data_IF_804321468931
#
_entry.id   IF_804321468931
#
_cell.length_a   1.000
_cell.length_b   1.000
_cell.length_c   1.000
_cell.angle_alpha   90.00
_cell.angle_beta   90.00
_cell.angle_gamma   90.00
#
_symmetry.space_group_name_H-M   'P 1'
#
loop_
_entity.id
_entity.type
_entity.pdbx_description
1 polymer ?
#
# COMPACT_ATOMS: atom_id res chain seq x y z
N UNK A 1 -18.69 12.28 -11.34
CA UNK A 1 -18.34 13.39 -11.96
C UNK A 1 -18.25 13.78 -13.32
N UNK A 2 -18.03 14.78 -14.02
CA UNK A 2 -17.83 14.59 -15.71
C UNK A 2 -16.97 15.88 -15.73
N UNK A 3 -16.34 15.70 -17.62
CA UNK A 3 -15.37 16.43 -17.79
C UNK A 3 -15.95 17.80 -18.08
N UNK A 4 -17.06 18.30 -18.18
CA UNK A 4 -17.69 19.54 -18.23
C UNK A 4 -18.04 19.77 -16.78
N UNK A 5 -18.09 19.42 -15.93
CA UNK A 5 -18.36 20.42 -14.48
C UNK A 5 -16.65 20.42 -13.79
N UNK A 6 -15.64 19.42 -14.00
CA UNK A 6 -14.32 19.38 -13.02
C UNK A 6 -13.33 19.16 -14.40
N UNK A 7 -13.28 19.99 -15.13
CA UNK A 7 -12.18 19.83 -16.82
C UNK A 7 -10.79 19.75 -15.65
N UNK A 8 -10.61 20.56 -14.75
CA UNK A 8 -9.29 19.81 -14.31
C UNK A 8 -9.23 18.13 -13.41
N UNK A 9 -10.22 17.91 -13.40
CA UNK A 9 -10.17 16.70 -12.56
C UNK A 9 -10.54 15.39 -13.76
N UNK A 10 -10.34 15.77 -15.10
CA UNK A 10 -10.75 14.91 -16.06
C UNK A 10 -9.57 13.53 -16.02
N UNK A 11 -8.50 13.83 -15.61
CA UNK A 11 -7.11 13.48 -15.74
C UNK A 11 -7.60 11.68 -14.66
N UNK A 12 -7.66 12.21 -13.39
CA UNK A 12 -8.40 10.82 -12.56
C UNK A 12 -9.28 10.43 -13.21
N UNK A 13 -10.43 10.45 -13.50
CA UNK A 13 -11.63 9.79 -13.92
C UNK A 13 -11.65 9.35 -15.05
N UNK A 14 -10.19 9.49 -16.08
CA UNK A 14 -10.05 8.76 -17.09
C UNK A 14 -9.14 7.94 -16.99
N UNK A 15 -7.90 8.42 -15.64
CA UNK A 15 -7.15 6.89 -15.37
C UNK A 15 -7.86 5.83 -14.31
N UNK A 16 -8.63 6.26 -13.54
CA UNK A 16 -9.91 5.09 -13.03
C UNK A 16 -10.68 4.45 -13.86
N UNK A 17 -11.27 5.20 -15.21
CA UNK A 17 -11.71 3.92 -15.93
C UNK A 17 -10.89 2.86 -16.75
N UNK A 18 -9.50 3.82 -16.58
CA UNK A 18 -8.85 2.60 -17.70
C UNK A 18 -8.28 1.61 -16.41
N UNK A 19 -8.56 2.14 -15.25
CA UNK A 19 -8.14 0.97 -13.96
C UNK A 19 -9.39 -0.36 -14.21
N UNK A 20 -10.64 0.44 -13.84
CA UNK A 20 -11.76 -0.43 -13.98
C UNK A 20 -12.21 -0.93 -14.95
N UNK A 21 -11.39 -0.61 -16.12
CA UNK A 21 -11.55 -2.09 -17.46
C UNK A 21 -10.45 -2.89 -17.64
N UNK A 22 -8.83 -2.22 -16.98
CA UNK A 22 -7.83 -3.73 -16.82
C UNK A 22 -8.15 -4.56 -15.74
N UNK A 23 -9.02 -4.11 -15.10
CA UNK A 23 -9.13 -5.00 -13.53
C UNK A 23 -9.98 -6.05 -14.27
N UNK A 24 -11.21 -5.75 -14.78
CA UNK A 24 -12.41 -6.42 -15.79
C UNK A 24 -12.00 -7.03 -16.63
N UNK A 25 -10.55 -6.83 -17.43
CA UNK A 25 -9.93 -7.53 -18.50
C UNK A 25 -8.89 -9.43 -17.68
N UNK A 26 -8.50 -8.66 -16.79
CA UNK A 26 -8.01 -9.56 -16.28
C UNK A 26 -8.56 -10.53 -15.28
N UNK A 27 -9.63 -10.36 -14.85
CA UNK A 27 -10.43 -11.17 -14.05
C UNK A 27 -11.60 -11.94 -14.94
N UNK A 28 -11.63 -11.64 -16.30
CA UNK A 28 -12.13 -12.34 -17.57
C UNK A 28 -11.50 -13.53 -17.49
N UNK A 29 -10.31 -12.74 -18.18
CA UNK A 29 -9.38 -13.85 -18.42
C UNK A 29 -9.21 -14.73 -17.30
N UNK A 30 -8.91 -14.58 -16.41
CA UNK A 30 -8.46 -15.76 -15.00
C UNK A 30 -9.83 -16.44 -14.61
N UNK A 31 -10.79 -15.86 -14.68
CA UNK A 31 -12.29 -16.45 -14.87
C UNK A 31 -12.46 -17.70 -16.06
N UNK A 32 -12.32 -17.55 -17.00
CA UNK A 32 -11.89 -18.10 -18.35
C UNK A 32 -10.83 -19.23 -18.40
N UNK A 33 -9.52 -19.03 -18.01
CA UNK A 33 -8.90 -20.12 -17.30
C UNK A 33 -9.51 -21.00 -16.38
N UNK A 34 -10.13 -20.66 -15.01
CA UNK A 34 -10.15 -21.00 -14.18
C UNK A 34 -11.62 -21.69 -14.71
N UNK A 35 -12.23 -21.32 -15.25
CA UNK A 35 -13.69 -22.32 -15.94
C UNK A 35 -13.50 -23.39 -17.31
N UNK A 36 -11.97 -23.40 -17.94
CA UNK A 36 -11.88 -24.67 -18.63
C UNK A 36 -10.96 -25.45 -17.80
N UNK A 37 -10.52 -25.36 -16.48
CA UNK A 37 -10.13 -26.04 -15.69
C UNK A 37 -11.13 -26.93 -14.65
N UNK A 38 -12.27 -26.52 -15.02
CA UNK A 38 -13.80 -26.75 -14.09
C UNK A 38 -13.52 -26.19 -12.72
N UNK A 39 -13.24 -25.31 -12.30
CA UNK A 39 -12.94 -24.27 -11.01
C UNK A 39 -14.45 -23.68 -11.08
N UNK A 40 -15.22 -23.50 -10.17
CA UNK A 40 -16.00 -22.25 -9.75
C UNK A 40 -15.44 -20.97 -9.26
N UNK A 41 -15.73 -20.03 -9.94
CA UNK A 41 -15.61 -19.00 -9.50
C UNK A 41 -16.86 -18.32 -8.57
N UNK A 42 -15.64 -17.79 -7.23
CA UNK A 42 -17.25 -17.20 -6.42
C UNK A 42 -16.81 -15.57 -6.53
N UNK A 43 -17.63 -14.59 -6.70
CA UNK A 43 -18.14 -13.26 -6.35
C UNK A 43 -18.19 -12.79 -5.45
N UNK A 44 -18.68 -13.01 -4.97
CA UNK A 44 -18.46 -13.21 -3.14
C UNK A 44 -18.43 -14.82 -2.50
N UNK A 45 -17.30 -15.05 -2.05
CA UNK A 45 -17.29 -16.46 -1.09
C UNK A 45 -17.80 -16.23 0.61
N UNK A 46 -17.92 -14.98 0.90
CA UNK A 46 -18.45 -14.92 2.53
C UNK A 46 -19.81 -15.19 2.64
N UNK A 47 -20.69 -14.38 1.07
CA UNK A 47 -22.15 -14.82 1.44
C UNK A 47 -22.69 -16.21 0.87
N UNK A 48 -21.55 -16.86 0.21
CA UNK A 48 -21.89 -18.31 -0.62
C UNK A 48 -22.11 -19.26 0.61
N UNK A 49 -22.88 -19.32 1.06
CA UNK A 49 -23.41 -20.35 2.32
C UNK A 49 -22.91 -22.32 2.44
N UNK A 50 -21.71 -22.51 3.31
CA UNK A 50 -21.13 -23.92 3.48
C UNK A 50 -19.62 -23.38 3.09
N UNK A 51 -19.46 -22.42 2.29
CA UNK A 51 -17.81 -22.01 1.28
C UNK A 51 -16.47 -22.04 2.75
N UNK A 52 -15.65 -22.48 2.59
CA UNK A 52 -14.58 -22.12 3.39
C UNK A 52 -13.37 -22.22 2.58
N UNK A 53 -12.41 -20.83 3.26
CA UNK A 53 -10.91 -20.66 2.24
C UNK A 53 -10.22 -21.55 2.51
N UNK A 54 -9.48 -22.31 2.03
CA UNK A 54 -8.39 -23.33 2.75
C UNK A 54 -7.49 -23.33 3.67
N UNK A 55 -6.91 -21.52 3.64
CA UNK A 55 -6.28 -21.49 4.95
C UNK A 55 -7.09 -21.39 5.99
N UNK A 56 -8.20 -21.99 6.37
CA UNK A 56 -9.14 -22.53 7.47
C UNK A 56 -9.22 -24.04 7.50
N UNK A 57 -8.40 -25.06 6.79
CA UNK A 57 -8.84 -26.30 6.03
C UNK A 57 -7.80 -27.20 6.99
N UNK A 58 -7.77 -28.28 7.60
CA UNK A 58 -6.84 -29.26 6.95
C UNK A 58 -7.16 -29.87 6.35
N UNK A 59 -6.73 -31.22 6.07
CA UNK A 59 -7.25 -32.00 4.57
C UNK A 59 -8.05 -33.18 4.74
N UNK A 60 -7.82 -33.85 6.79
CA UNK A 60 -8.86 -34.89 7.29
C UNK A 60 -8.98 -34.40 8.41
N UNK A 61 -9.93 -34.91 9.08
CA UNK A 61 -10.30 -34.89 10.73
C UNK A 61 -8.70 -35.22 11.46
N UNK A 62 -8.45 -36.35 10.77
CA UNK A 62 -7.39 -36.93 11.29
C UNK A 62 -5.71 -36.38 11.33
N UNK A 63 -5.38 -35.39 9.94
CA UNK A 63 -4.48 -34.73 10.23
C UNK A 63 -4.41 -34.12 11.62
N UNK A 64 -3.04 -33.66 11.75
CA UNK A 64 -2.64 -33.16 13.14
C UNK A 64 -3.25 -31.28 12.83
N UNK A 65 -3.58 -30.76 14.02
CA UNK A 65 -4.09 -29.46 14.11
C UNK A 65 -2.91 -28.64 13.21
N UNK A 66 -3.35 -26.94 12.62
CA UNK A 66 -2.55 -26.59 11.65
C UNK A 66 -1.99 -27.41 9.98
N UNK A 67 -2.17 -28.84 10.05
CA UNK A 67 -2.23 -29.28 8.76
C UNK A 67 -2.38 -28.74 7.32
N UNK A 68 -1.97 -27.87 6.28
CA UNK A 68 -2.59 -27.10 5.70
C UNK A 68 -3.03 -27.78 3.70
N UNK A 69 -4.40 -27.51 4.10
CA UNK A 69 -4.66 -28.14 2.95
C UNK A 69 -4.11 -26.83 1.49
N UNK A 70 -3.45 -27.48 0.93
CA UNK A 70 -3.12 -26.77 -0.63
C UNK A 70 -3.82 -27.05 -1.25
N UNK A 71 -3.32 -25.77 -2.47
CA UNK A 71 -4.15 -25.92 -3.78
C UNK A 71 -4.42 -26.90 -4.96
N UNK A 72 -2.82 -27.54 -5.04
CA UNK A 72 -2.66 -28.80 -5.14
C UNK A 72 -3.51 -30.36 -4.45
N UNK A 73 -3.21 -30.35 -2.96
CA UNK A 73 -4.33 -31.45 -2.18
C UNK A 73 -5.27 -30.89 -2.71
N UNK A 74 -6.16 -30.27 -2.79
CA UNK A 74 -7.60 -30.11 -3.01
C UNK A 74 -7.99 -30.28 -4.15
N UNK A 75 -7.23 -30.20 -5.71
CA UNK A 75 -7.31 -30.29 -6.64
C UNK A 75 -8.53 -30.75 -7.48
N UNK A 76 -8.53 -32.70 -6.68
CA UNK A 76 -9.55 -33.12 -7.43
C UNK A 76 -10.88 -33.59 -6.17
N UNK A 77 -10.96 -32.52 -5.29
CA UNK A 77 -12.09 -31.92 -4.22
C UNK A 77 -13.34 -31.50 -5.63
N UNK A 78 -14.56 -32.07 -5.76
CA UNK A 78 -15.78 -31.79 -6.04
C UNK A 78 -16.46 -30.21 -5.92
N UNK A 79 -16.15 -30.06 -4.60
CA UNK A 79 -16.29 -28.65 -3.83
C UNK A 79 -15.04 -28.00 -4.00
N UNK A 80 -14.05 -27.96 -5.43
CA UNK A 80 -13.49 -26.58 -5.62
C UNK A 80 -13.86 -25.64 -6.14
N UNK A 81 -13.27 -24.42 -5.38
CA UNK A 81 -14.05 -23.06 -5.82
C UNK A 81 -12.92 -22.13 -5.49
N UNK A 82 -12.57 -20.88 -6.33
CA UNK A 82 -11.77 -19.80 -6.23
C UNK A 82 -12.81 -18.87 -6.33
N UNK A 83 -12.23 -17.85 -5.54
CA UNK A 83 -12.18 -16.00 -5.35
C UNK A 83 -11.29 -15.60 -5.95
N UNK A 84 -11.25 -14.24 -7.16
CA UNK A 84 -10.64 -13.82 -7.66
C UNK A 84 -10.38 -12.17 -7.29
N UNK A 85 -9.17 -11.42 -7.03
CA UNK A 85 -9.15 -10.26 -6.52
C UNK A 85 -8.29 -9.64 -7.65
N UNK A 86 -8.19 -8.30 -8.24
CA UNK A 86 -7.26 -7.63 -8.30
C UNK A 86 -6.32 -6.80 -7.61
N UNK A 87 -5.28 -7.51 -7.11
CA UNK A 87 -4.09 -6.74 -6.38
C UNK A 87 -3.45 -5.84 -7.22
N UNK A 88 -3.59 -4.63 -6.84
CA UNK A 88 -2.93 -3.48 -7.70
C UNK A 88 -1.90 -3.28 -6.56
N UNK A 89 -0.58 -3.42 -6.70
CA UNK A 89 0.68 -3.06 -6.00
C UNK A 89 0.58 -1.24 -5.42
N UNK A 90 1.37 -0.96 -4.24
CA UNK A 90 0.91 0.68 -4.14
C UNK A 90 2.38 1.03 -5.14
N UNK A 91 3.64 0.37 -5.10
CA UNK A 91 4.63 1.06 -6.12
C UNK A 91 4.56 0.71 -7.67
N UNK A 92 4.80 1.45 -8.26
CA UNK A 92 3.91 1.87 -9.89
C UNK A 92 4.61 1.15 -10.68
N UNK A 93 6.02 -0.23 -9.94
CA UNK A 93 6.53 -0.56 -11.01
C UNK A 93 6.58 -2.33 -11.18
N UNK A 94 5.03 -2.20 -10.71
CA UNK A 94 4.70 -3.95 -10.49
C UNK A 94 3.10 -3.67 -11.11
N UNK A 95 2.93 -4.08 -12.67
CA UNK A 95 1.44 -4.52 -13.28
C UNK A 95 0.65 -5.22 -11.80
N UNK A 96 -0.88 -4.85 -12.08
CA UNK A 96 -1.94 -5.32 -11.40
C UNK A 96 -1.91 -7.06 -11.65
N UNK A 97 -2.03 -7.76 -10.35
CA UNK A 97 -2.29 -9.04 -10.43
C UNK A 97 -3.11 -9.58 -10.19
N UNK A 98 -3.73 -10.98 -10.74
CA UNK A 98 -4.63 -11.34 -9.95
C UNK A 98 -4.51 -12.58 -9.01
N UNK A 99 -4.72 -12.03 -7.68
CA UNK A 99 -4.91 -12.98 -6.74
C UNK A 99 -5.45 -13.76 -7.24
N UNK A 100 -5.33 -15.10 -6.55
CA UNK A 100 -6.57 -16.18 -6.38
C UNK A 100 -6.97 -17.12 -5.11
N UNK A 101 -7.95 -16.67 -4.41
CA UNK A 101 -7.89 -17.12 -3.26
C UNK A 101 -8.86 -18.73 -3.16
N UNK A 102 -8.20 -19.80 -2.42
CA UNK A 102 -8.70 -20.86 -2.68
C UNK A 102 -9.31 -21.37 -2.17
N UNK A 103 -10.77 -22.10 -2.10
CA UNK A 103 -11.91 -21.95 -1.37
C UNK A 103 -12.54 -23.74 -1.94
N UNK A 104 -13.09 -24.11 -0.89
CA UNK A 104 -14.32 -25.16 -0.76
C UNK A 104 -15.72 -25.26 -0.36
N UNK A 105 -16.55 -25.41 -1.20
CA UNK A 105 -17.91 -24.85 -1.12
C UNK A 105 -18.82 -26.04 -0.26
N UNK A 106 -18.52 -27.23 0.42
CA UNK A 106 -19.03 -27.85 0.77
C UNK A 106 -17.71 -28.75 2.18
N UNK A 107 -16.34 -28.13 2.77
CA UNK A 107 -15.73 -28.69 3.33
C UNK A 107 -15.78 -30.15 4.20
N UNK A 108 -17.01 -30.15 4.78
CA UNK A 108 -17.42 -31.63 5.98
C UNK A 108 -17.80 -32.53 4.81
N UNK A 109 -18.81 -32.43 4.00
CA UNK A 109 -19.20 -33.19 2.55
C UNK A 109 -18.13 -33.61 1.92
N UNK A 110 -17.03 -33.23 1.69
CA UNK A 110 -15.68 -33.23 0.74
C UNK A 110 -14.66 -34.24 2.34
N UNK A 111 -15.03 -34.09 3.34
CA UNK A 111 -14.21 -35.18 4.44
C UNK A 111 -12.89 -33.83 5.04
N UNK A 112 -12.85 -32.88 4.98
CA UNK A 112 -11.71 -31.83 5.07
C UNK A 112 -12.49 -31.17 6.87
N UNK A 113 -11.80 -31.00 7.60
CA UNK A 113 -11.75 -30.08 8.94
C UNK A 113 -11.72 -28.42 9.43
N UNK A 114 -11.61 -28.04 10.10
CA UNK A 114 -11.23 -26.55 10.69
C UNK A 114 -9.67 -27.24 10.67
N UNK A 115 -8.83 -26.18 10.50
CA UNK A 115 -7.65 -25.95 10.56
C UNK A 115 -6.65 -25.86 12.13
N UNK A 116 -8.12 -25.98 12.82
CA UNK A 116 -7.85 -25.76 14.54
C UNK A 116 -8.94 -26.41 14.84
N UNK A 117 -9.44 -27.14 15.94
CA UNK A 117 -10.32 -27.79 16.19
C UNK A 117 -11.08 -26.79 17.46
N UNK A 118 -10.10 -25.47 18.00
CA UNK A 118 -10.48 -24.33 19.06
C UNK A 118 -11.18 -23.05 17.51
N UNK A 119 -11.44 -23.54 16.51
CA UNK A 119 -11.97 -22.78 15.64
C UNK A 119 -13.41 -23.53 14.64
N UNK A 120 -14.18 -24.13 15.17
CA UNK A 120 -14.57 -25.62 14.16
C UNK A 120 -15.63 -24.76 13.18
N UNK A 121 -16.04 -25.08 11.92
CA UNK A 121 -16.70 -24.87 10.84
C UNK A 121 -18.12 -24.35 11.01
N UNK A 122 -18.39 -23.66 10.07
CA UNK A 122 -19.85 -23.18 9.75
C UNK A 122 -20.34 -24.56 9.58
N UNK A 123 -21.32 -25.00 10.10
CA UNK A 123 -22.34 -26.35 9.96
C UNK A 123 -23.55 -26.19 8.92
N UNK A 124 -23.89 -26.85 7.72
CA UNK A 124 -23.96 -26.34 6.73
C UNK A 124 -25.56 -27.39 6.97
N UNK A 125 -26.31 -26.68 7.63
CA UNK A 125 -27.83 -26.30 7.68
C UNK A 125 -28.49 -26.58 8.82
N UNK A 126 -27.89 -27.10 10.18
CA UNK A 126 -28.63 -26.41 11.54
C UNK A 126 -27.92 -25.81 12.94
N UNK A 127 -28.42 -25.04 12.74
CA UNK A 127 -27.86 -23.76 13.83
C UNK A 127 -28.28 -22.15 13.53
N UNK A 128 -28.76 -21.74 14.49
CA UNK A 128 -29.35 -20.03 14.88
C UNK A 128 -27.97 -19.71 14.77
N UNK A 129 -27.34 -18.50 13.95
CA UNK A 129 -26.08 -17.83 14.02
C UNK A 129 -26.58 -16.66 15.24
N UNK A 130 -26.01 -17.46 16.34
CA UNK A 130 -26.00 -16.64 17.82
C UNK A 130 -24.97 -17.18 18.86
N UNK A 131 -24.10 -17.20 18.56
CA UNK A 131 -22.93 -16.79 19.74
C UNK A 131 -21.93 -15.67 19.58
N UNK A 132 -21.84 -14.86 18.26
CA UNK A 132 -21.30 -13.40 18.30
C UNK A 132 -22.41 -12.84 18.90
N UNK A 133 -22.16 -11.74 19.79
CA UNK A 133 -22.99 -10.63 19.89
C UNK A 133 -24.02 -9.70 18.53
N UNK A 134 -25.27 -9.95 19.05
CA UNK A 134 -26.48 -9.98 17.60
C UNK A 134 -25.91 -8.28 18.06
N UNK A 135 -25.12 -7.77 16.77
CA UNK A 135 -24.67 -6.25 16.26
C UNK A 135 -26.10 -5.99 15.59
N UNK A 136 -26.44 -4.43 16.05
CA UNK A 136 -27.60 -3.98 15.58
C UNK A 136 -27.58 -3.63 13.99
N UNK A 137 -28.54 -3.76 13.60
CA UNK A 137 -28.77 -2.90 12.12
C UNK A 137 -27.94 -1.68 11.79
N UNK A 138 -27.74 -0.89 12.55
CA UNK A 138 -27.30 0.27 12.61
C UNK A 138 -26.04 0.18 12.53
N UNK A 139 -25.05 -0.86 13.59
CA UNK A 139 -23.90 -1.00 13.31
C UNK A 139 -23.32 -1.69 12.22
N UNK A 140 -24.05 -2.61 11.61
CA UNK A 140 -23.95 -3.09 10.09
C UNK A 140 -24.06 -1.79 9.17
N UNK A 141 -24.67 -1.22 9.35
CA UNK A 141 -25.17 0.13 8.25
C UNK A 141 -23.98 0.68 8.11
N UNK A 142 -23.34 1.36 9.69
CA UNK A 142 -21.90 2.21 9.50
C UNK A 142 -20.97 1.35 9.08
N UNK A 143 -20.89 -0.15 9.23
CA UNK A 143 -20.00 -0.74 9.14
C UNK A 143 -19.53 -0.74 7.63
N UNK A 144 -21.06 -1.19 6.95
CA UNK A 144 -21.02 -0.69 5.41
C UNK A 144 -20.14 -0.07 4.80
N UNK A 145 -20.67 1.23 5.49
CA UNK A 145 -20.40 2.76 5.16
C UNK A 145 -19.04 2.99 4.95
N UNK A 146 -18.01 2.54 6.38
CA UNK A 146 -17.32 2.95 6.06
C UNK A 146 -16.57 1.88 5.26
N UNK A 147 -16.73 0.70 5.10
CA UNK A 147 -16.68 -0.31 4.05
C UNK A 147 -16.24 0.05 2.43
N UNK A 148 -17.47 0.95 2.20
CA UNK A 148 -17.85 1.44 1.55
C UNK A 148 -16.97 3.11 0.27
N UNK A 149 -16.22 3.48 1.94
CA UNK A 149 -15.61 4.73 1.87
C UNK A 149 -14.24 4.23 1.43
N UNK A 150 -14.08 2.96 2.59
CA UNK A 150 -12.37 2.78 2.71
C UNK A 150 -11.86 2.46 0.83
N UNK A 151 -13.19 1.29 0.50
CA UNK A 151 -12.99 0.79 -1.10
C UNK A 151 -13.34 2.13 -2.17
N UNK A 152 -13.95 2.92 -1.93
CA UNK A 152 -13.71 4.35 -2.82
C UNK A 152 -12.52 5.06 -2.86
N UNK A 153 -12.02 5.46 -1.61
CA UNK A 153 -10.96 6.18 -1.11
C UNK A 153 -9.82 5.58 -1.90
N UNK A 154 -10.15 3.82 -1.67
CA UNK A 154 -8.47 3.38 -2.00
C UNK A 154 -8.16 3.11 -3.68
N UNK A 155 -9.64 3.25 -4.39
CA UNK A 155 -9.65 3.36 -6.22
C UNK A 155 -9.33 4.65 -6.52
N UNK A 156 -9.91 5.87 -5.98
CA UNK A 156 -9.42 6.91 -6.43
C UNK A 156 -7.92 7.17 -5.95
N UNK A 157 -7.21 6.49 -5.29
CA UNK A 157 -5.83 6.90 -4.73
C UNK A 157 -5.35 6.05 -6.19
N UNK A 158 -5.53 4.86 -5.63
CA UNK A 158 -4.53 4.17 -7.31
C UNK A 158 -5.02 4.68 -8.32
N UNK A 159 -6.30 5.37 -8.81
CA UNK A 159 -6.15 6.59 -9.89
C UNK A 159 -5.34 7.94 -9.83
N UNK A 160 -5.26 8.13 -8.46
CA UNK A 160 -4.53 9.63 -8.43
C UNK A 160 -2.57 9.26 -8.49
N UNK A 161 -2.28 8.10 -8.39
CA UNK A 161 -0.59 7.48 -8.18
C UNK A 161 0.06 8.30 -9.41
N UNK A 162 -0.55 7.54 -10.89
CA UNK A 162 -0.24 7.89 -11.70
C UNK A 162 -0.42 9.13 -12.80
N UNK A 163 -1.48 10.06 -12.30
CA UNK A 163 -2.09 11.61 -12.52
C UNK A 163 -0.80 12.48 -11.92
N UNK A 164 -0.23 11.82 -10.30
CA UNK A 164 0.86 12.98 -9.74
C UNK A 164 1.97 12.54 -10.49
N UNK A 165 1.98 11.48 -10.87
CA UNK A 165 3.50 11.55 -11.21
C UNK A 165 3.40 11.83 -12.63
N UNK A 166 2.66 11.63 -13.57
CA UNK A 166 2.78 12.37 -15.21
C UNK A 166 2.61 13.82 -14.56
N UNK A 167 2.23 14.43 -13.98
CA UNK A 167 2.15 16.11 -13.71
C UNK A 167 3.58 16.51 -13.21
N UNK A 168 4.38 15.46 -12.39
CA UNK A 168 5.54 15.56 -11.60
C UNK A 168 6.57 15.71 -13.03
N UNK A 169 6.85 14.46 -13.92
CA UNK A 169 6.95 14.88 -15.13
C UNK A 169 6.99 16.23 -15.80
N UNK A 170 5.95 16.17 -15.82
CA UNK A 170 5.49 17.80 -16.27
C UNK A 170 5.81 18.99 -15.49
N UNK A 171 6.13 19.05 -14.39
CA UNK A 171 6.62 19.94 -13.56
C UNK A 171 8.41 20.06 -13.61
N UNK A 172 8.66 19.02 -13.95
CA UNK A 172 10.09 18.89 -13.79
C UNK A 172 10.83 19.10 -14.97
N UNK A 173 10.15 18.67 -15.99
CA UNK A 173 10.42 19.20 -17.60
C UNK A 173 10.39 21.05 -17.77
N UNK A 174 9.92 21.59 -16.25
CA UNK A 174 10.08 23.33 -16.59
C UNK A 174 11.52 23.83 -16.64
N UNK A 175 11.72 24.64 -17.19
CA UNK A 175 13.20 25.58 -17.48
C UNK A 175 13.75 26.03 -16.13
N UNK A 176 12.47 25.98 -14.84
CA UNK A 176 12.47 26.80 -13.56
C UNK A 176 11.86 25.86 -13.06
N UNK A 177 12.20 25.45 -11.98
CA UNK A 177 11.62 25.23 -10.79
C UNK A 177 10.48 25.76 -10.14
N UNK A 178 9.62 26.01 -9.36
CA UNK A 178 8.90 27.11 -8.51
C UNK A 178 9.67 27.86 -7.55
N UNK A 179 9.25 29.33 -7.76
CA UNK A 179 9.67 29.95 -6.74
C UNK A 179 9.95 30.12 -5.67
N UNK A 180 9.69 29.12 -4.93
CA UNK A 180 9.54 28.76 -3.35
C UNK A 180 10.62 27.01 -3.66
N UNK A 181 11.21 26.45 -4.54
CA UNK A 181 11.22 25.06 -4.61
C UNK A 181 13.03 25.08 -3.71
N UNK A 182 13.63 26.29 -3.89
CA UNK A 182 15.05 26.37 -3.09
C UNK A 182 14.49 25.87 -1.32
N UNK A 183 13.71 26.74 -1.07
CA UNK A 183 12.89 26.63 0.29
C UNK A 183 12.40 25.27 0.56
N UNK A 184 11.42 24.99 0.02
CA UNK A 184 10.97 23.21 -0.01
C UNK A 184 12.34 22.30 0.20
N UNK A 185 13.15 21.94 -1.20
CA UNK A 185 14.46 21.43 -0.68
C UNK A 185 15.51 22.14 0.48
N UNK A 186 15.38 23.07 0.96
CA UNK A 186 16.33 23.11 1.80
C UNK A 186 15.02 22.66 3.34
N UNK A 187 14.03 22.82 3.06
CA UNK A 187 13.26 22.32 4.74
C UNK A 187 13.16 20.92 4.46
N UNK A 188 13.05 20.10 3.16
CA UNK A 188 13.05 18.87 3.34
C UNK A 188 14.24 18.20 3.87
N UNK A 189 15.57 19.21 3.19
CA UNK A 189 16.76 18.01 4.00
C UNK A 189 16.90 18.54 5.16
N UNK A 190 16.30 19.95 5.89
CA UNK A 190 16.77 20.15 7.42
C UNK A 190 16.17 18.97 7.49
N UNK A 191 14.82 18.96 7.66
CA UNK A 191 14.05 18.22 8.28
C UNK A 191 14.55 16.52 8.79
N UNK A 192 15.60 15.95 7.34
CA UNK A 192 15.97 14.61 7.57
C UNK A 192 15.05 13.29 7.76
N UNK A 193 14.03 13.74 6.86
CA UNK A 193 13.15 12.11 6.96
C UNK A 193 13.57 10.54 6.65
N UNK A 194 13.47 9.49 6.82
CA UNK A 194 13.86 8.24 6.64
C UNK A 194 13.18 7.99 5.06
N UNK A 195 12.20 8.77 4.67
CA UNK A 195 11.75 8.85 3.00
C UNK A 195 12.97 9.55 2.00
N UNK A 196 13.56 10.51 2.43
CA UNK A 196 14.74 10.34 1.67
C UNK A 196 16.21 9.59 2.26
N UNK A 197 16.20 9.05 3.17
CA UNK A 197 17.58 8.19 3.35
C UNK A 197 17.53 6.92 2.36
N UNK A 198 15.88 6.02 2.39
CA UNK A 198 14.95 5.34 1.60
C UNK A 198 15.18 5.46 0.10
N UNK A 199 15.38 6.59 -0.43
CA UNK A 199 15.18 6.89 -1.55
C UNK A 199 16.33 6.99 -1.93
N UNK A 200 17.83 7.18 -1.24
CA UNK A 200 19.29 7.75 -1.92
C UNK A 200 19.55 5.89 -2.12
N UNK A 201 19.29 5.11 -0.93
CA UNK A 201 19.81 3.80 -0.82
C UNK A 201 19.17 3.08 -2.23
N UNK A 202 17.75 2.95 -2.49
CA UNK A 202 17.19 2.75 -3.24
C UNK A 202 17.90 3.41 -4.69
N UNK A 203 18.95 4.33 -4.54
CA UNK A 203 19.30 4.87 -5.89
C UNK A 203 19.23 6.03 -6.33
N UNK A 204 17.94 6.49 -5.87
CA UNK A 204 16.69 7.75 -6.65
C UNK A 204 16.10 7.25 -8.23
N UNK A 205 15.66 5.54 -7.94
CA UNK A 205 14.98 5.72 -8.85
C UNK A 205 14.29 5.81 -9.93
N UNK A 206 13.36 6.67 -8.77
CA UNK A 206 11.86 6.99 -8.72
C UNK A 206 12.82 8.66 -9.29
N UNK A 207 13.29 9.32 -8.99
CA UNK A 207 14.16 10.54 -9.50
C UNK A 207 14.63 10.53 -10.69
N UNK A 208 15.15 9.44 -11.05
CA UNK A 208 15.31 9.10 -12.72
C UNK A 208 14.28 8.93 -13.37
N UNK A 209 13.47 8.43 -13.25
CA UNK A 209 12.10 7.92 -14.13
C UNK A 209 11.09 9.16 -14.54
N UNK A 210 11.25 10.49 -12.99
CA UNK A 210 10.76 11.14 -13.17
C UNK A 210 11.32 12.71 -13.92
N UNK A 211 12.66 12.41 -13.84
CA UNK A 211 13.57 12.85 -15.08
C UNK A 211 13.34 12.75 -16.56
N UNK A 212 12.93 11.73 -16.89
CA UNK A 212 13.47 10.68 -18.16
C UNK A 212 14.21 10.10 -18.08
N UNK A 213 14.88 9.32 -17.45
CA UNK A 213 16.53 9.00 -17.54
C UNK A 213 16.42 7.42 -17.38
N UNK A 214 16.99 6.44 -17.41
CA UNK A 214 17.26 5.02 -17.61
C UNK A 214 17.24 4.92 -15.89
N UNK A 215 16.73 3.87 -14.97
CA UNK A 215 16.74 3.23 -14.17
C UNK A 215 18.24 2.86 -13.40
N UNK A 216 18.72 3.34 -12.36
CA UNK A 216 19.81 3.30 -12.10
C UNK A 216 20.60 2.00 -11.45
N UNK A 217 21.98 1.52 -12.13
CA UNK A 217 22.16 0.08 -12.78
C UNK A 217 23.04 -0.29 -11.32
N UNK A 218 22.53 -0.01 -10.27
CA UNK A 218 22.93 -0.45 -8.71
C UNK A 218 24.24 0.21 -8.26
N UNK A 219 24.77 -0.76 -7.14
CA UNK A 219 25.68 -0.41 -6.40
C UNK A 219 26.73 -0.22 -7.02
N UNK A 220 28.28 0.83 -6.59
CA UNK A 220 29.45 0.93 -8.02
C UNK A 220 29.14 1.44 -9.04
N UNK A 221 28.11 1.73 -9.52
CA UNK A 221 27.94 2.51 -10.56
C UNK A 221 26.82 3.89 -10.69
N UNK A 222 27.66 4.88 -11.22
CA UNK A 222 27.45 6.47 -11.33
C UNK A 222 25.43 6.54 -11.26
N UNK A 223 25.00 7.43 -11.09
CA UNK A 223 23.70 7.97 -10.76
C UNK A 223 23.72 8.44 -12.38
N UNK A 224 21.81 8.13 -13.04
CA UNK A 224 22.22 8.39 -14.32
C UNK A 224 21.91 10.01 -14.27
N UNK A 225 21.60 10.87 -13.42
CA UNK A 225 21.85 12.30 -13.05
C UNK A 225 22.76 12.93 -13.23
N UNK A 226 24.31 11.67 -13.16
CA UNK A 226 25.21 13.01 -13.00
C UNK A 226 25.86 13.70 -14.13
N UNK A 227 25.31 12.87 -15.50
CA UNK A 227 25.85 13.82 -16.93
C UNK A 227 25.05 15.09 -17.76
N UNK A 228 23.57 14.97 -16.51
CA UNK A 228 22.67 16.22 -16.68
C UNK A 228 23.57 16.90 -15.99
N UNK A 229 24.04 17.04 -14.93
CA UNK A 229 24.68 17.62 -13.31
C UNK A 229 25.62 18.78 -14.01
N UNK A 230 26.63 17.31 -14.97
CA UNK A 230 28.23 18.03 -15.81
C UNK A 230 27.89 19.38 -16.60
N UNK A 231 26.99 19.23 -17.14
CA UNK A 231 26.56 21.01 -18.03
C UNK A 231 25.05 22.03 -17.05
N UNK A 232 25.13 21.39 -16.35
CA UNK A 232 23.89 21.87 -15.13
C UNK A 232 24.12 23.56 -15.16
N UNK A 233 23.36 24.74 -15.23
CA UNK A 233 23.54 25.41 -14.38
C UNK A 233 22.52 25.83 -13.78
N UNK A 234 22.98 26.87 -12.46
CA UNK A 234 22.24 26.70 -11.57
C UNK A 234 20.66 26.44 -11.16
N UNK A 235 19.94 26.90 -12.39
CA UNK A 235 18.56 26.77 -11.86
C UNK A 235 17.75 24.66 -12.79
N UNK A 236 18.63 24.05 -13.44
CA UNK A 236 18.77 22.82 -13.63
C UNK A 236 19.30 21.55 -12.19
N UNK A 237 20.41 22.75 -11.89
CA UNK A 237 20.23 21.36 -10.24
C UNK A 237 19.58 21.66 -9.76
N UNK A 238 18.92 22.86 -9.45
CA UNK A 238 18.13 22.83 -8.49
C UNK A 238 16.58 22.34 -8.93
N UNK A 239 16.33 21.90 -10.28
CA UNK A 239 15.63 20.98 -10.52
C UNK A 239 15.32 19.42 -10.71
N UNK A 240 16.83 19.03 -10.59
CA UNK A 240 17.28 18.14 -10.27
C UNK A 240 17.49 17.36 -8.93
N UNK A 241 17.56 18.45 -7.92
CA UNK A 241 17.29 18.36 -6.57
C UNK A 241 15.97 18.65 -6.09
N UNK A 242 15.30 19.27 -6.52
CA UNK A 242 13.70 19.08 -6.58
C UNK A 242 13.21 17.77 -7.23
N UNK A 243 13.44 17.58 -8.19
CA UNK A 243 12.76 15.88 -8.64
C UNK A 243 13.70 14.91 -7.72
N UNK A 244 14.49 14.85 -6.97
CA UNK A 244 15.12 14.06 -5.61
C UNK A 244 14.37 13.88 -4.52
N UNK A 245 14.39 15.30 -4.36
CA UNK A 245 12.95 15.27 -3.11
C UNK A 245 11.89 14.70 -3.42
N UNK A 246 10.98 15.66 -4.09
CA UNK A 246 9.41 14.77 -4.57
C UNK A 246 9.28 13.47 -5.09
N UNK A 247 10.68 12.79 -5.71
CA UNK A 247 10.47 11.45 -5.85
C UNK A 247 10.27 10.40 -4.27
N UNK A 248 11.70 10.85 -3.44
CA UNK A 248 11.50 10.06 -2.20
C UNK A 248 10.30 10.36 -1.28
N UNK A 249 9.46 11.71 -1.64
CA UNK A 249 8.20 11.60 -0.69
C UNK A 249 6.72 11.15 -1.75
N UNK A 250 7.20 11.48 -2.78
CA UNK A 250 6.61 10.43 -3.76
C UNK A 250 5.97 8.91 -4.09
N UNK A 251 6.98 8.73 -3.46
CA UNK A 251 7.54 6.65 -3.22
C UNK A 251 7.41 6.68 -1.88
N UNK A 252 7.35 7.20 -1.00
CA UNK A 252 7.04 7.05 0.20
C UNK A 252 5.30 6.99 0.91
N UNK A 253 4.21 7.41 -0.20
CA UNK A 253 3.25 7.74 -0.51
C UNK A 253 3.03 5.61 -0.42
N UNK A 254 1.51 5.50 0.34
CA UNK A 254 0.35 4.59 -0.26
C UNK A 254 -0.94 4.52 0.81
N UNK A 255 -1.51 3.66 0.13
CA UNK A 255 -3.53 3.68 0.67
C UNK A 255 -3.13 3.90 1.87
N UNK A 256 -2.84 4.00 2.93
CA UNK A 256 -2.49 4.26 4.03
C UNK A 256 -2.30 6.14 4.00
N UNK A 257 -1.74 6.34 3.36
CA UNK A 257 -1.43 8.19 3.67
C UNK A 257 -2.02 9.04 3.47
N UNK A 258 -3.69 8.33 2.82
CA UNK A 258 -4.81 9.10 2.78
C UNK A 258 -5.33 9.17 4.15
N UNK A 259 -5.55 8.33 4.71
CA UNK A 259 -5.77 7.92 6.31
C UNK A 259 -4.41 9.07 7.56
N UNK A 260 -3.70 8.45 6.99
CA UNK A 260 -2.40 8.71 8.29
C UNK A 260 -1.55 9.85 8.14
N UNK A 261 -1.42 10.27 6.79
CA UNK A 261 -0.77 11.27 6.13
C UNK A 261 -0.55 12.50 6.68
N UNK A 262 -1.45 13.11 7.44
CA UNK A 262 -1.70 14.39 8.32
C UNK A 262 -0.94 14.39 9.44
N UNK A 263 -0.96 13.00 10.35
CA UNK A 263 -0.34 12.89 11.62
C UNK A 263 0.28 13.17 11.60
N UNK A 264 2.00 12.69 10.53
CA UNK A 264 3.26 13.39 10.63
C UNK A 264 3.80 14.57 10.52
N UNK A 265 2.89 15.22 9.54
CA UNK A 265 2.32 16.02 8.91
C UNK A 265 3.52 15.99 7.23
N UNK A 266 4.76 15.01 7.18
CA UNK A 266 5.66 15.24 6.06
C UNK A 266 4.62 14.82 4.59
N UNK A 267 3.57 14.06 4.39
CA UNK A 267 2.75 13.73 3.35
C UNK A 267 2.07 14.72 3.45
N UNK A 268 1.16 15.74 4.36
CA UNK A 268 0.47 16.87 4.14
C UNK A 268 1.48 17.94 3.11
N UNK A 269 2.59 17.96 4.06
CA UNK A 269 3.77 19.09 4.02
C UNK A 269 4.01 18.77 2.26
N UNK A 270 3.86 17.97 1.46
CA UNK A 270 3.79 17.46 0.36
C UNK A 270 3.01 17.83 -0.53
N UNK A 271 1.79 17.33 -0.05
CA UNK A 271 0.56 17.16 -1.03
C UNK A 271 0.29 18.87 -1.35
N UNK A 272 0.59 19.56 0.08
CA UNK A 272 -0.25 20.79 0.39
C UNK A 272 0.79 21.81 -0.84
N UNK A 273 2.01 21.24 -1.10
CA UNK A 273 3.07 22.04 -1.83
C UNK A 273 2.42 22.02 -3.38
N UNK A 274 2.16 20.08 -3.77
CA UNK A 274 1.94 20.12 -5.20
C UNK A 274 0.67 21.00 -5.64
N UNK A 275 -0.24 21.06 -4.32
CA UNK A 275 -1.48 21.93 -4.49
C UNK A 275 -1.15 23.46 -4.75
N UNK A 276 -0.43 23.90 -4.05
CA UNK A 276 0.66 25.63 -4.70
C UNK A 276 0.78 25.91 -5.66
N UNK A 277 1.51 24.56 -5.96
CA UNK A 277 1.80 24.88 -6.86
C UNK A 277 1.35 24.63 -8.74
N UNK A 278 0.23 24.42 -8.33
CA UNK A 278 -1.13 23.70 -9.29
C UNK A 278 -1.28 22.92 -9.65
N UNK A 279 -1.07 21.70 -9.30
CA UNK A 279 -1.59 20.48 -8.89
C UNK A 279 -3.34 20.08 -8.49
N UNK A 280 -4.06 20.07 -9.29
CA UNK A 280 -5.20 19.93 -9.72
C UNK A 280 -5.74 18.36 -8.66
N UNK A 281 -5.60 18.24 -7.23
CA UNK A 281 -5.65 16.97 -6.26
C UNK A 281 -7.36 16.67 -6.02
N UNK A 282 -7.41 15.57 -6.24
CA UNK A 282 -8.47 14.40 -5.99
C UNK A 282 -8.72 14.52 -4.76
N UNK A 283 -10.29 14.55 -4.16
CA UNK A 283 -10.67 14.57 -2.99
C UNK A 283 -10.10 13.56 -1.83
N UNK A 284 -9.85 11.97 -2.36
CA UNK A 284 -8.86 11.56 -1.38
C UNK A 284 -7.48 12.06 -1.19
N UNK A 285 -6.46 12.78 -1.74
CA UNK A 285 -5.71 13.40 -1.79
C UNK A 285 -5.61 14.46 -0.71
N UNK A 286 -6.39 14.85 -0.71
CA UNK A 286 -7.27 16.34 0.05
C UNK A 286 -7.00 15.66 1.77
N UNK A 287 -7.71 14.80 1.92
CA UNK A 287 -7.74 13.48 3.09
C UNK A 287 -6.19 13.57 3.76
N UNK A 288 -5.26 13.63 2.86
CA UNK A 288 -3.47 14.04 3.47
C UNK A 288 -3.53 14.87 3.96
N UNK A 289 -4.03 16.05 3.89
CA UNK A 289 -3.90 17.39 4.45
C UNK A 289 -4.45 17.18 5.47
N UNK A 290 -6.22 17.18 5.10
CA UNK A 290 -7.26 17.42 6.47
C UNK A 290 -8.38 16.10 6.36
N UNK A 291 -7.92 14.96 7.32
CA UNK A 291 -8.89 13.95 7.12
C UNK A 291 -10.60 14.07 7.13
N UNK A 292 -10.84 15.41 7.29
CA UNK A 292 -12.36 15.89 7.33
C UNK A 292 -12.66 16.43 5.75
N UNK A 293 -11.78 15.88 4.53
CA UNK A 293 -12.13 16.99 3.67
C UNK A 293 -12.96 15.37 2.64
N UNK A 294 -13.48 14.73 3.22
CA UNK A 294 -14.61 13.54 2.82
C UNK A 294 -15.92 13.87 2.81
N UNK A 295 -16.37 14.83 2.54
CA UNK A 295 -18.02 15.83 2.67
C UNK A 295 -17.85 15.54 0.95
N UNK A 296 -17.07 14.98 0.15
CA UNK A 296 -18.18 14.52 -1.38
C UNK A 296 -18.87 13.22 -1.47
N UNK A 297 -18.59 12.35 -0.36
CA UNK A 297 -19.32 11.25 -0.09
C UNK A 297 -20.51 11.44 0.60
N UNK A 298 -21.15 12.35 1.24
CA UNK A 298 -22.05 12.84 1.98
C UNK A 298 -23.44 13.07 1.04
N UNK A 299 -22.96 13.00 -0.15
CA UNK A 299 -24.23 13.92 -0.87
C UNK A 299 -24.93 12.15 -1.43
N UNK A 300 -26.54 12.05 -1.38
CA UNK A 300 -26.85 10.91 -2.18
C UNK A 300 -26.91 10.75 -3.36
N UNK A 301 -26.30 10.26 -4.20
CA UNK A 301 -26.17 10.01 -5.53
C UNK A 301 -27.96 9.70 -5.80
N UNK A 302 -28.56 10.76 -6.51
CA UNK A 302 -30.44 10.76 -6.60
C UNK A 302 -31.10 9.82 -7.77
N UNK A 303 -29.74 9.97 -8.58
CA UNK A 303 -30.34 10.10 -10.64
C UNK A 303 -29.16 8.58 -10.55
N UNK A 304 -29.96 7.74 -10.30
CA UNK A 304 -29.89 6.40 -10.48
C UNK A 304 -29.28 5.83 -12.09
N UNK A 305 -28.48 4.54 -11.87
CA UNK A 305 -29.25 3.39 -12.44
C UNK A 305 -29.39 2.36 -11.42
N UNK A 306 -30.46 1.36 -11.33
CA UNK A 306 -30.65 0.36 -10.65
C UNK A 306 -29.79 -0.79 -10.85
N UNK A 307 -29.08 -1.52 -10.22
CA UNK A 307 -28.24 -2.21 -10.37
C UNK A 307 -28.55 -3.10 -8.90
N UNK A 308 -29.59 -3.62 -8.69
CA UNK A 308 -30.20 -4.13 -7.34
C UNK A 308 -29.44 -5.60 -6.65
N UNK A 309 -28.44 -5.41 -6.81
CA UNK A 309 -27.19 -6.14 -6.15
C UNK A 309 -27.70 -5.64 -4.32
N UNK A 310 -28.10 -6.71 -3.81
CA UNK A 310 -28.40 -6.44 -1.96
C UNK A 310 -27.61 -6.79 -1.50
N UNK A 311 -26.15 -6.40 -1.40
CA UNK A 311 -24.71 -6.41 -0.16
C UNK A 311 -25.66 -6.86 1.13
N UNK A 312 -26.15 -7.85 1.28
CA UNK A 312 -26.24 -8.42 2.75
C UNK A 312 -25.06 -8.88 3.33
N UNK A 313 -24.19 -9.05 3.29
CA UNK A 313 -22.86 -9.07 3.96
C UNK A 313 -22.43 -8.64 5.33
N UNK A 314 -21.98 -9.78 6.03
CA UNK A 314 -21.31 -9.33 7.37
C UNK A 314 -20.02 -9.91 8.22
N UNK A 315 -19.27 -9.08 8.72
CA UNK A 315 -18.41 -9.47 9.66
C UNK A 315 -16.93 -10.24 8.50
N UNK A 316 -16.30 -9.43 8.14
CA UNK A 316 -14.68 -9.15 8.19
C UNK A 316 -13.79 -8.82 9.44
N UNK A 317 -13.19 -9.32 10.37
CA UNK A 317 -12.82 -9.12 11.62
C UNK A 317 -11.32 -8.30 11.01
N UNK A 318 -10.36 -7.54 12.22
CA UNK A 318 -9.35 -7.49 11.83
C UNK A 318 -8.60 -8.41 12.00
N UNK A 319 -7.04 -8.71 10.74
CA UNK A 319 -6.47 -9.89 11.29
C UNK A 319 -5.33 -8.99 11.95
N UNK A 320 -4.74 -8.75 12.85
CA UNK A 320 -3.85 -8.29 13.76
C UNK A 320 -2.43 -9.19 13.29
N UNK A 321 -1.66 -8.16 12.44
CA UNK A 321 -0.31 -9.10 12.20
C UNK A 321 0.57 -9.07 13.51
N UNK A 322 1.14 -9.62 13.91
CA UNK A 322 2.23 -9.27 15.31
C UNK A 322 3.41 -8.71 15.29
N UNK A 323 3.76 -7.41 15.66
CA UNK A 323 4.49 -6.90 15.93
C UNK A 323 5.82 -7.90 16.32
N UNK A 324 6.80 -7.17 15.21
CA UNK A 324 8.32 -8.12 15.52
C UNK A 324 9.06 -7.20 16.54
N UNK A 325 9.13 -7.69 17.81
CA UNK A 325 9.64 -7.34 18.99
C UNK A 325 11.46 -7.24 18.88
N UNK A 326 11.76 -6.38 19.76
CA UNK A 326 13.58 -6.61 19.82
C UNK A 326 14.13 -7.49 20.66
N UNK A 327 14.35 -8.51 20.52
CA UNK A 327 15.30 -9.57 21.70
C UNK A 327 16.28 -9.13 21.84
N UNK A 328 16.70 -8.05 22.61
CA UNK A 328 17.85 -7.98 23.52
C UNK A 328 18.46 -9.05 24.27
N UNK A 329 19.65 -9.84 24.27
CA UNK A 329 20.02 -10.59 25.17
C UNK A 329 20.97 -10.48 26.37
N UNK A 330 20.33 -10.00 27.60
CA UNK A 330 20.51 -9.55 28.73
C UNK A 330 21.73 -10.71 29.67
N UNK A 331 22.72 -10.81 29.15
CA UNK A 331 24.14 -12.52 29.79
C UNK A 331 24.59 -11.41 31.05
N UNK A 332 24.31 -11.59 32.35
CA UNK A 332 25.25 -11.24 33.39
C UNK A 332 25.06 -12.53 34.15
N UNK A 333 26.32 -12.95 34.98
CA UNK A 333 27.40 -12.60 35.46
C UNK A 333 27.60 -13.49 36.18
N UNK A 334 29.24 -13.75 36.93
CA UNK A 334 30.09 -13.06 37.66
C UNK A 334 31.62 -13.40 37.53
N UNK A 335 32.82 -12.89 37.65
CA UNK A 335 33.04 -11.72 38.05
C UNK A 335 34.85 -11.93 38.97
N UNK A 336 35.57 -10.94 38.84
CA UNK A 336 36.32 -10.35 39.80
C UNK A 336 37.24 -9.39 39.41
N UNK A 337 37.46 -8.44 40.52
CA UNK A 337 37.66 -6.61 39.86
C UNK A 337 39.02 -6.26 40.58
N UNK A 338 39.57 -5.29 40.67
CA UNK A 338 40.68 -4.55 41.25
C UNK A 338 40.60 -2.96 40.45
N UNK A 339 40.73 -2.41 40.97
CA UNK A 339 40.85 -0.93 40.50
C UNK A 339 41.58 0.39 41.32
N UNK A 340 42.50 0.98 41.17
CA UNK A 340 42.80 2.41 41.08
C UNK A 340 43.84 3.08 40.04
N UNK A 341 43.12 4.51 39.73
CA UNK A 341 43.65 5.49 39.72
C UNK A 341 44.53 5.35 38.69
N UNK A 342 44.14 6.83 37.33
CA UNK A 342 45.30 8.09 37.01
C UNK A 342 46.53 8.22 36.66
N UNK A 343 46.39 8.45 34.91
CA UNK A 343 46.73 9.61 34.75
C UNK A 343 48.45 9.98 34.75
N UNK A 344 48.89 10.20 33.89
CA UNK A 344 50.04 10.99 33.04
C UNK A 344 50.13 11.24 31.88
N UNK A 345 50.47 12.68 31.44
CA UNK A 345 50.57 12.70 29.69
C UNK A 345 51.76 12.99 29.84
N UNK A 346 52.05 13.19 28.36
CA UNK A 346 53.80 13.91 27.83
C UNK A 346 53.72 14.42 26.27
N UNK A 347 54.27 15.54 26.45
CA UNK A 347 53.98 16.52 25.15
C UNK A 347 55.54 16.29 24.17
N UNK A 348 55.24 15.81 22.94
CA UNK A 348 56.84 16.28 21.98
C UNK A 348 57.88 17.34 22.51
N UNK A 349 58.69 17.12 21.85
CA UNK A 349 60.17 17.93 22.24
C UNK A 349 60.68 18.71 21.08
N UNK A 350 61.44 19.78 20.88
CA UNK A 350 61.92 20.24 20.24
C UNK A 350 63.42 20.62 20.58
N UNK A 351 64.15 20.95 19.60
CA UNK A 351 65.42 20.46 19.55
C UNK A 351 66.13 21.78 20.59
N UNK A 352 67.99 22.03 20.83
CA UNK A 352 68.40 22.97 21.56
C UNK A 352 69.47 23.94 20.84
N UNK A 353 69.66 24.77 21.07
CA UNK A 353 70.51 25.22 20.67
C UNK A 353 71.68 26.11 22.16
N UNK A 354 72.86 26.02 22.05
CA UNK A 354 74.35 26.67 23.05
C UNK A 354 75.21 26.87 22.44
N UNK A 355 75.87 27.79 23.07
CA UNK A 355 76.79 27.47 24.15
C UNK A 355 76.58 28.16 25.02
#
# INVERSE_FOLDING_TARGET
>A
MTAAREPQRFAHVAQRARNDLQDRQLLAAKTAELAEAGVTVLDDPHTTPGASALTWLRPSPADPEGAELTAENHMHCPGRAAHLRVSRPWNSDHEPQVTVTWWCLDPTGNGHAALRDDRPLPQTGAGDPSTAPAESDAEKEVRRVERRRVIENNKAWDASVPVRRAWLRELLARKTAPKDAARYIAAALATGGYELSRAIDAHNALACDLLGLSAPAGHGRPSPMLPMLETAGAAKATQVMLAIVLAAQEDALGRHSWRDGHTDGRAATYMAALKQWGYPAEPVEDLVIDPNADGHLDTPDTDGLADDHVDADRTEHPVDEPDADDGSDDGSDDGTGETPCRTRASRPAEPRDAP
#
